data_IF_833960479591
#
_entry.id   IF_833960479591
#
_cell.length_a   1.000
_cell.length_b   1.000
_cell.length_c   1.000
_cell.angle_alpha   90.00
_cell.angle_beta   90.00
_cell.angle_gamma   90.00
#
_symmetry.space_group_name_H-M   'P 1'
#
loop_
_entity.id
_entity.type
_entity.pdbx_description
1 polymer ?
#
# COMPACT_ATOMS: atom_id res chain seq x y z
N UNK A 1 -20.29 -19.33 9.53
CA UNK A 1 -21.05 -17.90 8.55
C UNK A 1 -19.94 -17.13 8.06
N UNK A 2 -18.53 -17.02 8.48
CA UNK A 2 -17.90 -15.70 7.39
C UNK A 2 -17.49 -16.30 6.15
N UNK A 3 -16.83 -17.32 6.21
CA UNK A 3 -16.35 -17.42 4.80
C UNK A 3 -17.59 -17.96 3.34
N UNK A 4 -18.49 -18.39 3.63
CA UNK A 4 -19.65 -18.53 3.08
C UNK A 4 -20.58 -17.09 2.37
N UNK A 5 -20.59 -15.95 3.68
CA UNK A 5 -20.89 -14.83 3.31
C UNK A 5 -19.84 -14.30 2.66
N UNK A 6 -18.55 -14.09 2.63
CA UNK A 6 -17.59 -13.50 1.53
C UNK A 6 -18.10 -14.03 0.88
N UNK A 7 -18.09 -15.42 0.27
CA UNK A 7 -18.41 -15.84 -1.16
C UNK A 7 -19.60 -15.69 -1.59
N UNK A 8 -20.79 -15.69 -1.10
CA UNK A 8 -21.79 -15.31 -1.51
C UNK A 8 -21.75 -13.17 -1.74
N UNK A 9 -21.07 -12.53 -1.25
CA UNK A 9 -20.95 -11.13 -1.58
C UNK A 9 -19.93 -11.08 -3.03
N UNK A 10 -18.63 -11.99 -3.02
CA UNK A 10 -17.95 -12.26 -4.32
C UNK A 10 -18.87 -12.49 -5.43
N UNK A 11 -19.31 -13.45 -5.43
CA UNK A 11 -20.82 -13.99 -6.14
C UNK A 11 -22.06 -13.51 -6.49
N UNK A 12 -22.21 -12.47 -5.54
CA UNK A 12 -23.69 -11.51 -6.09
C UNK A 12 -23.06 -10.07 -6.47
N UNK A 13 -21.47 -9.87 -6.55
CA UNK A 13 -21.35 -8.72 -6.76
C UNK A 13 -21.09 -8.95 -8.19
N UNK A 14 -20.56 -10.29 -8.75
CA UNK A 14 -20.03 -10.99 -10.01
C UNK A 14 -21.44 -11.17 -10.49
N UNK A 15 -22.38 -11.57 -10.09
CA UNK A 15 -23.89 -11.49 -10.73
C UNK A 15 -24.46 -9.96 -10.90
N UNK A 16 -24.10 -9.00 -10.06
CA UNK A 16 -24.48 -8.23 -10.23
C UNK A 16 -23.79 -7.20 -11.07
N UNK A 17 -22.44 -7.53 -11.55
CA UNK A 17 -21.26 -7.15 -12.28
C UNK A 17 -21.87 -7.44 -14.11
N UNK A 18 -21.98 -9.03 -14.07
CA UNK A 18 -22.32 -9.97 -15.39
C UNK A 18 -23.61 -9.51 -16.09
N UNK A 19 -24.53 -8.74 -15.27
CA UNK A 19 -25.74 -8.67 -15.70
C UNK A 19 -26.13 -10.21 -16.27
N UNK A 20 -26.29 -11.46 -16.06
CA UNK A 20 -27.54 -12.11 -17.05
C UNK A 20 -26.90 -12.35 -18.35
N UNK A 21 -26.46 -13.86 -18.57
CA UNK A 21 -25.99 -14.02 -20.03
C UNK A 21 -27.19 -14.69 -20.18
N UNK A 22 -28.37 -13.39 -21.27
CA UNK A 22 -29.51 -13.92 -21.96
C UNK A 22 -29.87 -12.70 -22.06
N UNK A 23 -29.43 -12.55 -23.80
CA UNK A 23 -30.01 -11.67 -24.70
C UNK A 23 -30.90 -10.42 -24.74
N UNK A 24 -30.89 -9.48 -23.15
CA UNK A 24 -31.36 -8.32 -23.31
C UNK A 24 -30.64 -7.37 -22.43
N UNK A 25 -30.27 -5.83 -22.99
CA UNK A 25 -30.23 -4.90 -23.10
C UNK A 25 -29.12 -4.94 -21.37
N UNK A 26 -27.84 -4.63 -21.42
CA UNK A 26 -27.26 -4.02 -20.57
C UNK A 26 -27.94 -3.45 -18.88
N UNK A 27 -28.60 -3.58 -18.25
CA UNK A 27 -28.60 -3.05 -17.06
C UNK A 27 -27.67 -2.07 -16.82
N UNK A 28 -28.44 -0.60 -17.04
CA UNK A 28 -26.89 -0.22 -16.81
C UNK A 28 -26.74 -0.10 -14.83
N UNK A 29 -25.59 -0.45 -14.96
CA UNK A 29 -24.60 -0.60 -13.30
C UNK A 29 -25.19 0.61 -13.09
N UNK A 30 -25.37 1.06 -11.45
CA UNK A 30 -25.66 2.09 -10.77
C UNK A 30 -24.19 2.67 -10.21
N UNK A 31 -23.89 3.51 -11.20
CA UNK A 31 -22.64 3.60 -11.06
C UNK A 31 -22.75 5.07 -10.45
N UNK A 32 -22.40 4.96 -8.83
CA UNK A 32 -22.59 6.55 -7.82
C UNK A 32 -21.36 6.97 -8.07
N UNK A 33 -21.64 7.86 -8.85
CA UNK A 33 -20.39 9.22 -9.15
C UNK A 33 -20.90 9.88 -8.13
N UNK A 34 -19.09 10.21 -7.47
CA UNK A 34 -19.33 11.13 -6.13
C UNK A 34 -17.93 11.87 -5.92
N UNK A 35 -17.83 12.87 -5.67
CA UNK A 35 -16.68 13.80 -5.39
C UNK A 35 -15.83 13.20 -4.02
N UNK A 36 -14.71 12.82 -4.17
CA UNK A 36 -14.14 12.22 -2.87
C UNK A 36 -12.41 12.72 -3.33
N UNK A 37 -11.76 12.73 -2.15
CA UNK A 37 -10.08 12.72 -2.32
C UNK A 37 -9.89 10.88 -3.02
N UNK A 38 -9.16 11.19 -3.93
CA UNK A 38 -8.46 9.69 -4.14
C UNK A 38 -7.04 9.16 -3.45
N UNK A 39 -6.50 10.42 -3.32
CA UNK A 39 -5.57 9.94 -2.16
C UNK A 39 -5.84 9.20 -1.26
N UNK A 40 -6.61 9.80 -0.14
CA UNK A 40 -7.58 9.13 1.26
C UNK A 40 -7.81 7.93 0.62
N UNK A 41 -8.44 7.54 -0.32
CA UNK A 41 -9.15 5.98 -0.40
C UNK A 41 -7.89 5.45 -0.75
N UNK A 42 -7.29 5.85 -1.83
CA UNK A 42 -6.14 4.39 -1.80
C UNK A 42 -5.37 4.38 -0.01
N UNK A 43 -5.12 5.26 0.64
CA UNK A 43 -4.30 5.01 2.29
C UNK A 43 -5.62 3.89 3.06
N UNK A 44 -7.22 4.79 2.83
CA UNK A 44 -7.77 3.83 3.38
C UNK A 44 -7.82 2.19 3.29
N UNK A 45 -7.46 1.73 1.88
CA UNK A 45 -7.55 0.79 1.30
C UNK A 45 -6.21 -0.18 1.51
N UNK A 46 -5.50 0.46 1.36
CA UNK A 46 -3.86 0.06 2.22
C UNK A 46 -3.64 -0.29 3.38
N UNK A 47 -4.17 0.66 4.49
CA UNK A 47 -4.29 0.28 5.56
C UNK A 47 -5.08 -0.56 6.23
N UNK A 48 -6.11 -0.90 5.88
CA UNK A 48 -7.82 -1.72 5.75
C UNK A 48 -6.91 -3.54 5.62
N UNK A 49 -6.10 -3.40 4.23
CA UNK A 49 -5.31 -4.86 4.32
C UNK A 49 -4.00 -4.85 5.02
N UNK A 50 -3.70 -3.76 5.90
CA UNK A 50 -2.02 -3.88 6.31
C UNK A 50 -3.16 -4.34 7.94
N UNK A 51 -3.55 -3.81 8.31
CA UNK A 51 -4.48 -3.71 9.73
C UNK A 51 -5.55 -5.23 9.99
N UNK A 52 -5.74 -5.76 8.53
CA UNK A 52 -6.46 -7.18 8.14
C UNK A 52 -5.49 -8.29 8.41
N UNK A 53 -4.88 -7.91 7.60
CA UNK A 53 -3.52 -8.87 8.04
C UNK A 53 -3.08 -9.40 9.35
N UNK A 54 -2.50 -7.91 10.10
CA UNK A 54 -2.01 -8.17 11.21
C UNK A 54 -2.95 -8.72 12.56
N UNK A 55 -4.46 -8.83 12.13
CA UNK A 55 -5.67 -8.85 13.47
C UNK A 55 -6.23 -9.94 12.88
N UNK A 56 -5.75 -10.77 11.71
CA UNK A 56 -6.23 -12.22 11.58
C UNK A 56 -5.93 -13.20 12.79
N UNK A 57 -4.65 -13.04 12.92
CA UNK A 57 -4.61 -14.32 14.27
C UNK A 57 -5.34 -14.15 15.69
N UNK A 58 -6.50 -13.19 15.79
CA UNK A 58 -6.93 -12.90 17.03
C UNK A 58 -8.44 -13.66 16.73
N UNK A 59 -9.07 -13.43 15.50
CA UNK A 59 -10.42 -13.60 15.67
C UNK A 59 -10.66 -14.97 15.00
N UNK A 60 -9.53 -15.87 14.47
CA UNK A 60 -9.72 -17.14 13.68
C UNK A 60 -10.06 -18.51 14.74
N UNK A 61 -10.30 -17.83 16.34
CA UNK A 61 -10.25 -18.79 17.09
C UNK A 61 -11.15 -19.19 18.00
N UNK A 62 -12.23 -18.62 17.15
CA UNK A 62 -14.16 -18.91 17.62
C UNK A 62 -15.24 -18.89 16.25
N UNK A 63 -14.84 -20.17 15.72
CA UNK A 63 -15.96 -20.85 15.22
C UNK A 63 -15.12 -21.94 14.55
N UNK A 64 -14.62 -23.07 14.59
CA UNK A 64 -14.92 -24.41 14.05
C UNK A 64 -13.24 -25.11 13.27
N UNK A 65 -12.42 -24.23 13.93
CA UNK A 65 -11.03 -24.51 13.83
C UNK A 65 -10.71 -26.04 14.75
N UNK A 66 -10.47 -27.04 14.78
CA UNK A 66 -10.60 -28.05 16.18
C UNK A 66 -9.17 -28.80 15.90
N UNK A 67 -7.82 -27.70 15.02
CA UNK A 67 -6.42 -28.23 14.70
C UNK A 67 -5.84 -26.66 14.19
N UNK A 68 -5.19 -26.10 15.00
CA UNK A 68 -4.87 -25.06 14.57
C UNK A 68 -3.45 -24.82 15.29
N UNK A 69 -2.10 -25.63 15.42
CA UNK A 69 -0.85 -25.77 15.55
C UNK A 69 -0.46 -24.29 16.06
N UNK A 70 -0.04 -24.28 17.28
CA UNK A 70 0.31 -22.49 17.55
C UNK A 70 1.13 -21.94 17.00
N UNK A 71 1.91 -22.78 16.26
CA UNK A 71 3.31 -22.50 15.10
C UNK A 71 2.40 -21.96 13.95
N UNK A 72 1.19 -22.01 13.88
CA UNK A 72 0.52 -21.34 12.29
C UNK A 72 0.62 -19.78 12.47
N UNK A 73 0.16 -19.49 13.42
CA UNK A 73 -0.01 -17.92 14.09
C UNK A 73 0.78 -17.28 14.03
N UNK A 74 2.14 -17.82 14.40
CA UNK A 74 3.66 -17.31 14.55
C UNK A 74 4.57 -17.28 13.66
N UNK A 75 4.11 -18.59 12.16
CA UNK A 75 4.74 -18.16 11.18
C UNK A 75 3.78 -17.34 10.25
N UNK A 76 2.33 -17.19 10.55
CA UNK A 76 1.97 -15.87 9.67
C UNK A 76 2.66 -14.60 9.86
N UNK A 77 2.60 -14.43 11.19
CA UNK A 77 3.31 -13.36 11.94
C UNK A 77 4.40 -12.92 11.29
N UNK A 78 5.34 -14.16 11.33
CA UNK A 78 7.09 -13.70 10.58
C UNK A 78 6.50 -13.71 9.16
N UNK A 79 5.97 -13.88 8.41
CA UNK A 79 5.85 -14.25 6.87
C UNK A 79 5.75 -12.29 6.57
N UNK A 80 4.90 -11.65 7.57
CA UNK A 80 4.89 -10.41 7.18
C UNK A 80 6.18 -8.97 7.48
N UNK A 81 6.67 -9.72 8.96
CA UNK A 81 7.81 -9.08 8.71
C UNK A 81 8.82 -9.04 7.52
N UNK A 82 8.81 -10.47 6.50
CA UNK A 82 9.25 -10.09 5.90
C UNK A 82 9.04 -9.30 4.13
N UNK A 83 7.98 -8.42 4.52
CA UNK A 83 7.20 -7.84 2.97
C UNK A 83 7.49 -6.64 3.79
N UNK A 84 7.88 -5.97 2.38
CA UNK A 84 8.11 -4.13 2.70
C UNK A 84 6.78 -3.44 1.91
N UNK A 85 5.77 -3.16 2.40
CA UNK A 85 4.46 -2.76 1.92
C UNK A 85 4.83 -1.19 2.17
N UNK A 86 5.11 -0.46 0.76
CA UNK A 86 5.20 0.49 0.63
C UNK A 86 4.34 1.08 -0.57
N UNK A 87 3.53 2.41 0.02
CA UNK A 87 2.48 3.06 -0.40
C UNK A 87 3.33 4.49 -1.00
N UNK A 88 3.11 4.67 -2.48
CA UNK A 88 3.46 6.03 -3.14
C UNK A 88 2.52 6.70 -3.91
N UNK A 89 2.53 8.11 -3.03
CA UNK A 89 1.51 8.92 -4.08
C UNK A 89 2.30 10.35 -4.66
N UNK A 90 2.16 10.60 -5.31
CA UNK A 90 2.24 11.35 -6.41
C UNK A 90 1.74 13.19 -5.69
N UNK A 91 2.94 14.27 -5.30
CA UNK A 91 2.43 15.48 -5.15
C UNK A 91 1.49 16.17 -6.58
N UNK A 92 0.60 16.51 -6.15
CA UNK A 92 0.23 17.45 -7.18
C UNK A 92 -0.62 18.67 -6.14
N UNK A 93 -0.31 19.85 -7.16
CA UNK A 93 -0.57 21.20 -6.49
C UNK A 93 -1.99 21.20 -6.48
N UNK A 94 -3.20 20.76 -6.68
CA UNK A 94 -4.32 20.57 -6.61
C UNK A 94 -5.20 19.85 -5.58
N UNK A 95 -4.26 18.40 -4.81
CA UNK A 95 -4.43 17.66 -4.66
C UNK A 95 -4.81 16.07 -5.72
N UNK A 96 -5.75 15.54 -4.74
CA UNK A 96 -6.94 14.55 -5.82
C UNK A 96 -7.93 14.50 -5.31
N UNK A 97 -8.95 15.87 -5.79
CA UNK A 97 -9.99 15.65 -5.38
C UNK A 97 -10.83 15.39 -7.09
N UNK A 98 -11.18 14.19 -6.95
CA UNK A 98 -12.01 13.83 -8.11
C UNK A 98 -13.59 13.59 -8.03
N UNK A 99 -14.19 13.48 -9.08
CA UNK A 99 -15.44 12.94 -9.40
C UNK A 99 -15.15 11.34 -10.35
N UNK A 100 -15.80 10.67 -9.70
CA UNK A 100 -15.75 9.79 -10.46
C UNK A 100 -16.76 8.33 -9.36
N UNK A 101 -16.23 6.94 -9.92
CA UNK A 101 -16.92 5.64 -8.94
C UNK A 101 -15.98 5.36 -7.87
N UNK A 102 -16.41 6.44 -6.70
CA UNK A 102 -15.41 5.98 -5.53
C UNK A 102 -15.83 4.22 -5.45
N UNK A 103 -17.09 3.70 -4.56
CA UNK A 103 -16.54 2.09 -4.93
C UNK A 103 -16.33 1.49 -6.17
N UNK A 104 -15.77 1.75 -7.47
CA UNK A 104 -15.22 0.93 -8.67
C UNK A 104 -13.80 0.57 -8.23
N UNK A 105 -13.34 2.21 -7.86
CA UNK A 105 -12.39 2.28 -7.47
C UNK A 105 -11.55 1.59 -6.18
N UNK A 106 -12.29 1.60 -5.63
CA UNK A 106 -12.54 1.12 -4.19
C UNK A 106 -11.86 -0.35 -4.19
N UNK A 107 -13.29 -1.28 -5.49
CA UNK A 107 -12.95 -2.70 -5.56
C UNK A 107 -11.63 -2.79 -6.24
N UNK A 108 -11.67 -1.97 -7.46
CA UNK A 108 -9.97 -1.81 -7.71
C UNK A 108 -8.85 -2.48 -7.12
N UNK A 109 -8.40 -1.58 -6.19
CA UNK A 109 -7.89 -1.21 -5.37
C UNK A 109 -7.95 -2.45 -4.65
N UNK A 110 -8.61 -2.96 -3.91
CA UNK A 110 -9.03 -4.24 -2.92
C UNK A 110 -8.41 -5.48 -3.75
N UNK A 111 -8.95 -5.11 -4.45
CA UNK A 111 -8.57 -6.83 -5.53
C UNK A 111 -7.21 -6.83 -5.76
N UNK A 112 -6.62 -5.67 -6.30
CA UNK A 112 -5.19 -5.86 -6.65
C UNK A 112 -4.49 -5.52 -5.04
N UNK A 113 -4.16 -5.01 -4.30
CA UNK A 113 -3.61 -5.29 -3.06
C UNK A 113 -3.94 -6.02 -2.39
N UNK A 114 -5.00 -7.17 -2.36
CA UNK A 114 -5.21 -7.90 -1.62
C UNK A 114 -4.41 -9.20 -2.03
N UNK A 115 -4.48 -9.62 -3.67
CA UNK A 115 -3.78 -10.36 -4.53
C UNK A 115 -2.21 -10.03 -4.42
N UNK A 116 -1.98 -8.96 -4.49
CA UNK A 116 -0.18 -8.66 -3.93
C UNK A 116 0.11 -9.22 -3.08
N UNK A 117 -0.42 -8.82 -1.60
CA UNK A 117 -0.26 -9.26 -0.26
C UNK A 117 -0.61 -10.64 -0.14
N UNK A 118 -1.64 -11.33 -0.93
CA UNK A 118 -1.83 -12.99 -1.00
C UNK A 118 -0.34 -13.78 -1.52
N UNK A 119 -0.14 -12.85 -2.72
CA UNK A 119 1.14 -14.06 -3.30
C UNK A 119 2.41 -13.75 -3.17
N UNK A 120 2.97 -12.42 -2.04
CA UNK A 120 4.11 -11.97 -1.94
C UNK A 120 4.24 -13.22 -0.70
N UNK A 121 5.37 -13.64 -0.29
CA UNK A 121 5.68 -13.76 1.24
C UNK A 121 6.66 -13.66 1.33
N UNK A 122 7.35 -12.58 1.12
CA UNK A 122 8.69 -11.98 1.32
C UNK A 122 9.28 -11.34 -0.34
N UNK A 123 9.87 -10.01 0.28
CA UNK A 123 10.29 -8.86 -0.77
C UNK A 123 9.70 -7.43 -0.46
N UNK A 124 9.16 -6.89 -1.28
CA UNK A 124 7.60 -6.13 -1.07
C UNK A 124 6.13 -5.92 -1.98
N UNK A 125 5.32 -4.59 -1.39
CA UNK A 125 4.58 -4.93 -2.12
C UNK A 125 4.11 -3.03 -1.95
N UNK A 126 4.28 -2.63 -3.62
CA UNK A 126 4.56 -1.35 -3.78
C UNK A 126 3.16 -0.93 -4.70
N UNK A 127 2.15 0.23 -3.90
CA UNK A 127 1.31 0.45 -4.58
C UNK A 127 1.47 2.10 -4.63
N UNK A 128 1.02 2.49 -6.10
CA UNK A 128 1.33 3.68 -6.81
C UNK A 128 -0.02 4.70 -7.33
N UNK A 129 -0.19 5.83 -7.12
CA UNK A 129 -1.01 6.99 -7.07
C UNK A 129 -0.21 7.93 -8.44
N UNK A 130 -0.48 7.76 -9.13
CA UNK A 130 0.28 9.12 -10.84
C UNK A 130 -0.80 9.55 -11.48
N UNK A 131 -0.62 10.91 -11.77
CA UNK A 131 -1.52 11.77 -12.79
C UNK A 131 -1.04 12.63 -13.54
N UNK A 132 -1.61 12.85 -15.02
CA UNK A 132 -1.10 13.83 -15.56
C UNK A 132 -2.42 14.76 -15.67
N UNK A 133 -2.95 16.18 -15.93
CA UNK A 133 -3.83 16.97 -16.09
C UNK A 133 -3.84 16.82 -17.94
N UNK A 134 -4.76 16.49 -18.45
CA UNK A 134 -5.45 16.43 -19.69
C UNK A 134 -5.90 17.64 -19.83
N UNK A 135 -6.60 18.37 -18.96
CA UNK A 135 -7.39 20.09 -18.96
C UNK A 135 -7.85 20.40 -17.69
N UNK A 136 -8.45 21.96 -17.81
CA UNK A 136 -8.65 22.13 -16.53
C UNK A 136 -9.63 21.31 -15.64
N UNK A 137 -9.91 20.59 -15.95
CA UNK A 137 -11.37 19.98 -15.50
C UNK A 137 -11.03 18.75 -15.68
N UNK A 138 -10.16 17.62 -16.41
CA UNK A 138 -10.20 16.53 -16.26
C UNK A 138 -8.03 16.06 -16.01
N UNK A 139 -8.45 14.98 -15.10
CA UNK A 139 -7.46 14.04 -15.01
C UNK A 139 -7.23 12.63 -15.52
N UNK A 140 -5.90 12.43 -15.87
CA UNK A 140 -5.89 11.15 -15.90
C UNK A 140 -5.15 10.39 -15.07
N UNK A 141 -5.49 9.17 -14.05
CA UNK A 141 -4.93 9.06 -13.01
C UNK A 141 -3.90 7.89 -13.52
N UNK A 142 -3.49 6.73 -12.73
CA UNK A 142 -2.76 6.02 -12.78
C UNK A 142 -2.65 5.51 -11.55
N UNK A 143 -3.16 4.17 -11.17
CA UNK A 143 -3.31 3.10 -10.01
C UNK A 143 -2.06 1.91 -10.43
N UNK A 144 -0.86 1.74 -10.11
CA UNK A 144 0.14 0.72 -10.12
C UNK A 144 0.23 0.28 -8.75
N UNK A 145 -0.26 -1.52 -8.59
CA UNK A 145 0.31 -1.91 -8.07
C UNK A 145 1.55 -3.10 -8.50
N UNK A 146 2.56 -3.06 -7.53
CA UNK A 146 3.32 -3.98 -8.30
C UNK A 146 4.32 -4.93 -6.92
N UNK A 147 4.29 -6.16 -7.24
CA UNK A 147 4.99 -7.14 -6.18
C UNK A 147 6.04 -7.88 -6.06
N UNK A 148 6.73 -8.51 -5.66
CA UNK A 148 7.58 -9.34 -5.87
C UNK A 148 7.52 -10.83 -5.15
N UNK A 149 6.52 -11.13 -5.68
CA UNK A 149 5.35 -12.24 -5.49
C UNK A 149 6.16 -13.12 -6.15
N UNK A 150 5.01 -14.73 -6.36
CA UNK A 150 5.18 -15.80 -7.05
C UNK A 150 5.28 -15.56 -8.80
N UNK A 151 4.93 -14.51 -9.31
CA UNK A 151 4.44 -13.92 -9.97
C UNK A 151 3.19 -14.99 -10.91
N UNK A 152 3.19 -14.50 -12.46
CA UNK A 152 2.23 -14.98 -13.13
C UNK A 152 2.91 -16.05 -14.52
N UNK A 153 2.58 -17.27 -14.93
CA UNK A 153 3.27 -17.85 -15.63
C UNK A 153 2.51 -17.07 -17.20
N UNK A 154 3.65 -17.67 -18.05
CA UNK A 154 2.93 -16.93 -19.15
C UNK A 154 2.00 -17.39 -19.89
N UNK A 155 1.55 -18.58 -19.95
CA UNK A 155 0.31 -19.51 -20.47
C UNK A 155 -0.82 -18.37 -19.83
N UNK A 156 -1.29 -18.34 -18.76
CA UNK A 156 -2.13 -17.80 -17.57
C UNK A 156 -2.64 -16.50 -17.92
N UNK A 157 -1.51 -15.47 -18.41
CA UNK A 157 -1.46 -14.51 -18.71
C UNK A 157 -2.15 -14.19 -19.97
N UNK A 158 -1.74 -15.24 -20.80
CA UNK A 158 -2.37 -15.17 -22.60
C UNK A 158 -3.60 -15.23 -22.49
N UNK A 159 -3.98 -15.93 -21.85
CA UNK A 159 -5.20 -17.28 -22.04
C UNK A 159 -6.44 -17.03 -21.02
N UNK A 160 -6.32 -16.88 -19.58
CA UNK A 160 -6.81 -16.66 -18.70
C UNK A 160 -7.25 -15.81 -17.64
N UNK A 161 -6.38 -15.36 -17.28
CA UNK A 161 -5.99 -13.80 -16.57
C UNK A 161 -7.06 -13.07 -16.12
N UNK A 162 -8.07 -13.01 -17.20
CA UNK A 162 -9.25 -12.04 -17.16
C UNK A 162 -10.57 -12.66 -16.95
N UNK A 163 -10.30 -14.28 -17.35
CA UNK A 163 -11.34 -14.63 -17.19
C UNK A 163 -12.00 -14.87 -15.88
N UNK A 164 -13.41 -14.91 -15.60
CA UNK A 164 -13.70 -15.54 -14.46
C UNK A 164 -13.90 -16.52 -13.87
N UNK A 165 -13.69 -17.07 -12.40
CA UNK A 165 -13.06 -17.98 -11.86
C UNK A 165 -12.13 -19.18 -12.39
N UNK A 166 -11.16 -18.23 -13.06
CA UNK A 166 -10.32 -18.51 -13.31
C UNK A 166 -8.97 -18.32 -12.19
N UNK A 167 -7.75 -19.62 -12.31
CA UNK A 167 -7.07 -19.75 -10.89
C UNK A 167 -6.15 -20.71 -11.81
N UNK A 168 -5.09 -20.05 -11.37
CA UNK A 168 -3.26 -20.84 -11.90
C UNK A 168 -3.29 -21.91 -11.34
N UNK A 169 -3.42 -21.68 -9.88
CA UNK A 169 -3.33 -22.70 -8.78
C UNK A 169 -5.04 -23.11 -8.47
N UNK A 170 -5.79 -24.25 -8.89
CA UNK A 170 -6.89 -24.34 -7.93
C UNK A 170 -7.03 -25.12 -6.54
N UNK A 171 -5.96 -25.19 -5.86
CA UNK A 171 -6.30 -25.45 -4.96
C UNK A 171 -5.84 -24.38 -4.15
N UNK A 172 -5.09 -23.43 -4.52
CA UNK A 172 -5.08 -21.95 -4.00
C UNK A 172 -6.46 -21.33 -3.48
N UNK A 173 -5.87 -20.68 -2.11
CA UNK A 173 -7.30 -19.99 -1.74
C UNK A 173 -7.35 -18.61 -2.48
N UNK A 174 -9.02 -18.91 -3.09
CA UNK A 174 -9.82 -17.42 -3.47
C UNK A 174 -10.75 -17.85 -4.33
N UNK A 175 -11.73 -16.81 -5.35
CA UNK A 175 -12.52 -17.61 -6.03
C UNK A 175 -12.37 -16.85 -7.37
N UNK A 176 -11.07 -16.42 -8.11
CA UNK A 176 -10.79 -16.21 -9.10
C UNK A 176 -11.37 -14.89 -10.39
N UNK A 177 -12.18 -14.21 -9.41
CA UNK A 177 -12.90 -13.36 -9.71
C UNK A 177 -12.20 -11.93 -9.66
N UNK A 178 -11.26 -11.73 -9.00
CA UNK A 178 -10.63 -10.35 -8.58
C UNK A 178 -10.21 -9.92 -9.59
N UNK A 179 -9.42 -10.38 -10.79
CA UNK A 179 -8.53 -10.18 -11.80
C UNK A 179 -9.91 -9.73 -13.09
N UNK A 180 -10.86 -9.96 -12.99
CA UNK A 180 -12.36 -9.95 -14.09
C UNK A 180 -13.03 -9.11 -13.23
N UNK A 181 -13.44 -8.74 -11.99
CA UNK A 181 -13.69 -7.62 -11.54
C UNK A 181 -13.29 -6.36 -11.62
N UNK A 182 -11.51 -6.54 -11.46
CA UNK A 182 -10.80 -5.34 -11.97
C UNK A 182 -11.05 -4.98 -13.72
N UNK A 183 -10.86 -5.69 -14.45
CA UNK A 183 -10.89 -5.81 -15.72
C UNK A 183 -12.53 -4.62 -16.32
N UNK A 184 -13.87 -5.37 -15.63
CA UNK A 184 -15.05 -5.10 -15.69
C UNK A 184 -15.21 -3.72 -15.52
N UNK A 185 -14.63 -3.27 -13.98
CA UNK A 185 -14.91 -2.39 -13.57
C UNK A 185 -14.04 -0.64 -14.50
N UNK A 186 -12.49 -1.53 -14.94
CA UNK A 186 -11.89 -0.41 -15.46
C UNK A 186 -12.60 -0.15 -16.84
N UNK A 187 -12.65 -1.45 -17.54
CA UNK A 187 -13.38 -0.60 -18.77
C UNK A 187 -14.64 -0.35 -19.01
N UNK A 188 -15.43 0.10 -17.82
CA UNK A 188 -16.57 0.57 -17.92
C UNK A 188 -15.89 2.27 -17.37
N UNK A 189 -15.30 2.32 -17.06
CA UNK A 189 -14.87 3.81 -16.83
C UNK A 189 -14.19 4.53 -18.44
N UNK A 190 -14.02 6.00 -18.30
CA UNK A 190 -13.88 6.42 -19.10
C UNK A 190 -11.76 6.62 -19.68
N UNK A 191 -12.25 6.17 -20.69
CA UNK A 191 -10.51 5.69 -21.11
C UNK A 191 -9.61 4.36 -20.22
N UNK A 192 -10.86 3.96 -19.63
CA UNK A 192 -10.46 3.04 -18.76
C UNK A 192 -9.61 1.39 -19.04
N UNK A 193 -8.00 1.03 -18.93
CA UNK A 193 -7.35 0.47 -19.11
C UNK A 193 -6.87 -0.55 -18.30
N UNK A 194 -6.50 -1.61 -18.22
CA UNK A 194 -5.54 -2.68 -17.51
C UNK A 194 -4.66 -3.25 -17.83
N UNK A 195 -3.42 -3.18 -17.43
CA UNK A 195 -1.98 -3.81 -18.40
C UNK A 195 -1.15 -4.52 -17.11
N UNK A 196 -0.77 -5.90 -17.47
CA UNK A 196 -0.48 -6.60 -16.43
C UNK A 196 0.98 -7.12 -17.23
N UNK A 197 1.92 -7.07 -16.31
CA UNK A 197 3.38 -7.17 -16.35
C UNK A 197 3.70 -8.12 -15.41
N UNK A 198 4.03 -9.28 -15.64
CA UNK A 198 4.55 -10.41 -14.40
C UNK A 198 5.26 -11.03 -15.06
N UNK A 199 6.28 -12.01 -14.47
CA UNK A 199 7.28 -12.82 -14.25
C UNK A 199 6.92 -13.80 -13.63
N UNK A 200 7.14 -15.41 -13.68
CA UNK A 200 6.86 -16.22 -12.85
C UNK A 200 8.21 -16.17 -12.11
N UNK A 201 7.91 -16.31 -10.16
CA UNK A 201 9.46 -16.60 -9.62
C UNK A 201 9.94 -14.84 -9.65
N UNK A 202 9.43 -13.92 -10.31
CA UNK A 202 10.17 -12.48 -9.81
C UNK A 202 8.76 -11.78 -9.13
N UNK A 203 8.05 -11.55 -9.76
CA UNK A 203 6.48 -10.90 -9.08
C UNK A 203 5.52 -10.03 -10.49
N UNK A 204 4.85 -9.52 -9.89
CA UNK A 204 3.73 -8.88 -10.43
C UNK A 204 3.46 -7.34 -10.75
N UNK A 205 3.24 -6.62 -11.93
CA UNK A 205 2.79 -5.37 -12.08
C UNK A 205 1.57 -4.87 -12.64
N UNK A 206 0.64 -4.32 -12.16
CA UNK A 206 -0.60 -3.76 -12.91
C UNK A 206 -0.84 -2.63 -12.75
N UNK A 207 -0.81 -1.72 -13.46
CA UNK A 207 -0.95 -1.03 -13.81
C UNK A 207 -2.26 -0.41 -14.48
N UNK A 208 -3.60 0.21 -13.82
CA UNK A 208 -4.62 0.42 -14.13
C UNK A 208 -4.75 2.20 -14.36
N UNK A 209 -5.66 2.56 -15.78
CA UNK A 209 -5.63 4.07 -15.72
C UNK A 209 -7.22 4.29 -16.13
N UNK A 210 -7.34 5.46 -15.84
CA UNK A 210 -8.91 6.03 -16.78
C UNK A 210 -8.58 7.69 -16.35
N UNK A 211 -9.86 7.85 -17.28
CA UNK A 211 -9.44 9.22 -16.98
C UNK A 211 -11.01 9.62 -15.87
N UNK A 212 -10.44 10.91 -15.18
CA UNK A 212 -11.65 11.71 -14.25
C UNK A 212 -11.69 12.87 -14.24
N UNK A 213 -13.32 13.22 -13.96
CA UNK A 213 -13.35 14.52 -13.78
C UNK A 213 -12.69 15.33 -12.32
N UNK A 214 -11.79 16.42 -12.20
CA UNK A 214 -11.43 16.88 -11.10
C UNK A 214 -12.47 17.52 -10.61
N UNK A 215 -12.82 17.71 -8.92
CA UNK A 215 -14.10 17.98 -8.47
C UNK A 215 -13.21 19.12 -7.61
N UNK A 216 -14.11 20.41 -7.48
CA UNK A 216 -13.79 21.18 -6.25
C UNK A 216 -13.02 20.92 -4.84
N UNK A 217 -11.57 21.07 -4.64
CA UNK A 217 -11.59 21.02 -3.20
C UNK A 217 -12.40 21.29 -2.08
N UNK A 218 -12.75 20.32 -1.30
CA UNK A 218 -13.79 20.68 0.05
C UNK A 218 -12.61 21.39 1.15
N UNK A 219 -13.27 22.46 1.47
CA UNK A 219 -12.64 22.82 2.80
C UNK A 219 -12.22 22.49 3.64
N UNK A 220 -12.76 20.92 3.78
CA UNK A 220 -12.04 20.57 4.52
C UNK A 220 -10.46 19.51 3.77
N UNK A 221 -9.89 20.00 3.17
CA UNK A 221 -8.81 19.73 2.53
C UNK A 221 -7.26 20.02 3.71
N UNK A 222 -6.93 19.06 4.09
CA UNK A 222 -5.97 18.65 5.14
C UNK A 222 -4.88 20.04 4.74
N UNK A 223 -4.81 20.85 5.03
CA UNK A 223 -3.85 21.82 4.44
C UNK A 223 -2.79 21.21 5.30
N UNK A 224 -1.48 21.39 4.19
CA UNK A 224 -0.42 20.03 4.15
C UNK A 224 0.52 22.09 4.50
N UNK A 225 0.79 21.74 5.83
CA UNK A 225 1.99 23.33 6.02
C UNK A 225 2.78 23.48 5.04
N UNK A 226 2.61 24.40 4.04
CA UNK A 226 4.10 24.67 3.35
C UNK A 226 4.99 25.16 4.35
N UNK A 227 5.88 24.12 5.25
CA UNK A 227 6.57 24.46 5.99
C UNK A 227 7.64 25.61 5.05
N UNK A 228 7.89 27.34 6.05
CA UNK A 228 8.23 28.21 5.76
C UNK A 228 9.75 27.82 5.21
N UNK A 229 10.13 27.52 3.86
CA UNK A 229 11.24 27.10 3.25
C UNK A 229 12.45 27.63 3.01
N UNK A 230 12.50 29.09 4.50
CA UNK A 230 13.72 29.53 4.68
C UNK A 230 14.32 29.20 5.90
N UNK A 231 13.71 28.12 6.74
CA UNK A 231 14.36 27.49 7.61
C UNK A 231 14.78 26.01 7.07
N UNK A 232 15.70 25.93 6.16
CA UNK A 232 16.13 24.35 5.98
C UNK A 232 16.25 23.29 7.15
N UNK A 233 15.23 22.33 7.19
CA UNK A 233 14.98 21.30 8.10
C UNK A 233 15.79 20.22 7.53
N UNK A 234 17.07 19.96 8.07
CA UNK A 234 17.19 18.26 7.34
C UNK A 234 17.22 16.82 8.13
N UNK A 235 16.27 15.99 7.76
CA UNK A 235 16.09 15.02 8.25
C UNK A 235 16.68 14.19 8.05
N UNK A 236 17.29 13.01 8.95
CA UNK A 236 18.29 11.77 9.04
C UNK A 236 17.44 10.37 9.23
N UNK A 237 18.23 9.85 8.10
CA UNK A 237 17.48 8.37 8.14
C UNK A 237 18.37 7.54 8.61
N UNK A 238 17.89 6.89 9.32
CA UNK A 238 18.96 5.48 9.54
C UNK A 238 18.07 4.44 9.45
N UNK A 239 19.18 3.33 9.35
CA UNK A 239 18.51 1.34 9.42
C UNK A 239 17.63 1.30 8.18
N UNK A 240 17.75 2.17 7.20
CA UNK A 240 16.68 1.86 6.19
C UNK A 240 17.96 0.80 4.99
N UNK A 241 17.61 -0.39 5.08
CA UNK A 241 18.39 -1.31 4.46
C UNK A 241 18.12 -0.90 2.85
N UNK A 242 19.62 -0.97 1.90
CA UNK A 242 19.47 -1.22 0.50
C UNK A 242 20.17 -1.91 -0.06
N UNK A 243 20.26 -3.23 0.52
CA UNK A 243 20.51 -4.61 0.32
C UNK A 243 19.63 -5.64 -0.19
N UNK A 244 18.17 -5.03 0.12
CA UNK A 244 17.09 -5.58 -0.86
C UNK A 244 16.44 -4.59 -1.31
N UNK A 245 15.71 -5.52 -2.68
CA UNK A 245 14.36 -4.31 -3.31
C UNK A 245 13.74 -3.42 -2.34
N UNK A 246 13.06 -4.24 -1.26
CA UNK A 246 11.48 -3.36 -0.58
C UNK A 246 12.23 -2.39 0.31
N UNK A 247 13.19 -2.82 0.82
CA UNK A 247 14.43 -1.54 1.59
C UNK A 247 14.67 -0.59 1.02
N UNK A 248 15.04 -0.52 0.19
CA UNK A 248 15.49 0.31 -1.34
C UNK A 248 14.45 0.96 -1.97
N UNK A 249 13.24 0.68 -2.22
CA UNK A 249 12.07 1.16 -2.52
C UNK A 249 11.24 1.92 -1.28
N UNK A 250 11.66 1.41 0.00
CA UNK A 250 10.94 2.13 1.16
C UNK A 250 11.68 3.16 1.35
N UNK A 251 12.93 2.96 1.45
CA UNK A 251 13.96 4.58 1.52
C UNK A 251 13.85 5.65 0.45
N UNK A 252 13.84 5.00 -0.59
CA UNK A 252 13.99 6.08 -1.90
C UNK A 252 12.16 6.79 -2.10
N UNK A 253 11.08 5.97 -1.59
CA UNK A 253 10.04 6.76 -0.92
C UNK A 253 9.83 7.77 -0.05
N UNK A 254 10.52 7.27 1.37
CA UNK A 254 10.38 7.96 2.92
C UNK A 254 11.50 9.79 1.59
N UNK A 255 12.41 9.00 1.32
CA UNK A 255 13.34 10.27 1.18
C UNK A 255 12.66 11.22 -0.45
N UNK A 256 11.67 10.56 -1.09
CA UNK A 256 10.90 11.53 -1.74
C UNK A 256 9.70 12.38 -0.98
N UNK A 257 9.10 12.13 -0.27
CA UNK A 257 8.43 12.53 0.71
C UNK A 257 8.98 13.51 1.11
N UNK A 258 9.94 13.18 1.88
CA UNK A 258 10.39 14.26 2.81
C UNK A 258 11.08 15.76 1.88
N UNK A 259 11.76 14.84 0.81
CA UNK A 259 11.83 16.27 0.55
C UNK A 259 11.34 17.04 -0.65
N UNK A 260 10.12 16.50 -1.22
CA UNK A 260 9.36 16.91 -2.45
C UNK A 260 8.26 17.45 -2.00
N UNK A 261 7.62 16.51 -0.64
CA UNK A 261 6.42 17.22 0.04
C UNK A 261 6.57 18.38 0.97
N UNK A 262 7.64 17.71 2.00
CA UNK A 262 7.92 18.82 2.90
C UNK A 262 9.01 19.67 2.70
N UNK A 263 10.17 19.61 1.77
CA UNK A 263 11.11 19.99 1.30
C UNK A 263 11.76 20.63 2.62
N UNK A 264 12.16 19.04 3.12
CA UNK A 264 13.37 18.38 3.78
C UNK A 264 15.00 18.43 2.98
N UNK A 265 15.73 18.87 3.61
CA UNK A 265 17.54 17.95 3.10
C UNK A 265 17.38 16.98 4.16
N UNK A 266 17.37 15.69 2.73
CA UNK A 266 17.33 14.25 3.22
C UNK A 266 19.04 14.18 3.62
N UNK A 267 19.37 13.43 4.78
CA UNK A 267 20.54 12.40 4.73
C UNK A 267 20.30 10.84 4.96
N UNK A 268 20.81 10.12 4.53
CA UNK A 268 20.88 8.50 4.85
C UNK A 268 22.38 8.41 5.20
N UNK A 269 21.73 8.07 6.41
CA UNK A 269 23.06 7.28 7.15
C UNK A 269 23.26 5.97 7.20
N UNK A 270 24.94 5.17 7.15
CA UNK A 270 24.79 3.79 6.84
C UNK A 270 25.36 3.61 8.06
N UNK A 271 24.90 1.86 8.62
CA UNK A 271 25.26 0.93 10.05
C UNK A 271 26.64 1.51 10.50
N UNK A 272 27.65 1.53 9.71
CA UNK A 272 28.84 1.91 10.29
C UNK A 272 29.48 3.24 10.74
N UNK A 273 28.45 3.88 10.11
CA UNK A 273 29.05 5.63 11.08
C UNK A 273 28.51 5.65 12.59
N UNK A 274 29.35 6.19 13.08
CA UNK A 274 29.69 7.20 14.30
C UNK A 274 28.71 7.64 15.04
N UNK A 275 27.32 7.40 15.47
CA UNK A 275 26.61 7.56 15.75
C UNK A 275 26.45 8.56 16.62
N UNK A 276 27.82 9.06 17.76
CA UNK A 276 28.16 9.92 18.69
C UNK A 276 28.20 10.85 18.28
N UNK A 277 29.28 11.14 16.92
CA UNK A 277 29.24 11.98 15.90
C UNK A 277 28.27 13.03 15.45
N UNK A 278 27.70 11.77 15.20
CA UNK A 278 26.46 12.22 14.24
C UNK A 278 25.09 12.95 14.87
N UNK A 279 24.75 12.74 16.52
CA UNK A 279 24.01 13.24 17.27
C UNK A 279 24.89 14.62 17.91
N UNK A 280 26.13 14.58 18.08
CA UNK A 280 27.05 15.78 18.47
C UNK A 280 26.97 17.02 17.64
N UNK A 281 26.65 16.38 15.98
CA UNK A 281 26.93 17.55 14.77
C UNK A 281 25.27 18.13 14.61
N UNK A 282 23.99 17.75 15.17
CA UNK A 282 22.22 17.73 15.12
C UNK A 282 22.20 19.04 15.67
N UNK A 283 21.45 19.86 15.14
CA UNK A 283 20.99 21.00 16.04
C UNK A 283 19.08 20.20 16.27
N UNK A 284 18.40 21.43 16.83
CA UNK A 284 16.85 21.25 16.99
C UNK A 284 16.11 21.93 15.81
N UNK A 285 16.95 21.85 14.25
CA UNK A 285 16.36 21.93 13.28
C UNK A 285 16.47 20.54 12.45
N UNK A 286 16.79 19.46 13.21
CA UNK A 286 16.92 18.01 12.86
C UNK A 286 16.03 17.19 13.14
N UNK A 287 15.68 16.56 12.12
CA UNK A 287 14.50 15.70 12.19
C UNK A 287 15.01 14.23 12.06
N UNK A 288 15.50 13.46 12.84
CA UNK A 288 15.42 11.68 13.15
C UNK A 288 14.56 10.55 12.86
N UNK A 289 14.71 10.22 11.48
CA UNK A 289 13.62 9.10 11.34
C UNK A 289 14.69 7.89 11.58
N UNK A 290 13.81 6.56 12.10
CA UNK A 290 14.48 5.42 12.51
C UNK A 290 13.56 4.67 12.10
N UNK A 291 14.13 3.66 11.29
CA UNK A 291 13.77 1.85 10.92
C UNK A 291 14.16 1.03 12.29
N UNK A 292 13.14 0.72 12.71
CA UNK A 292 13.33 -0.05 14.43
C UNK A 292 13.84 -1.43 14.59
N UNK A 293 14.23 -1.60 13.08
CA UNK A 293 15.16 -3.44 12.62
C UNK A 293 16.60 -2.68 13.03
N UNK A 294 17.18 -1.79 12.92
CA UNK A 294 18.63 -1.14 12.75
C UNK A 294 19.07 -1.27 14.15
N UNK A 295 20.41 -2.21 14.14
CA UNK A 295 21.12 -2.42 15.25
C UNK A 295 21.67 -0.38 15.75
N UNK A 296 21.67 -0.03 14.88
CA UNK A 296 22.10 1.96 14.89
C UNK A 296 21.09 2.23 15.78
N UNK A 297 19.88 1.95 15.68
CA UNK A 297 18.50 2.54 16.27
C UNK A 297 18.91 2.68 17.92
N UNK A 298 19.56 1.19 18.63
CA UNK A 298 19.73 1.14 19.63
C UNK A 298 20.72 1.82 20.28
N UNK A 299 22.04 1.92 19.61
CA UNK A 299 23.07 2.65 19.65
C UNK A 299 22.62 4.30 19.67
N UNK A 300 21.92 5.17 19.27
CA UNK A 300 21.02 6.44 18.93
C UNK A 300 20.43 6.58 20.28
N UNK A 301 19.93 5.89 20.21
CA UNK A 301 18.62 5.35 21.78
C UNK A 301 19.56 5.67 22.98
N UNK A 302 21.00 5.18 23.01
CA UNK A 302 22.01 5.42 24.10
C UNK A 302 22.51 7.00 24.68
N UNK A 303 21.83 7.77 23.36
CA UNK A 303 22.71 9.21 23.62
C UNK A 303 21.55 9.97 24.66
N UNK A 304 22.39 10.72 25.20
CA UNK A 304 21.61 11.65 26.19
C UNK A 304 20.36 12.62 25.70
N UNK A 305 21.12 13.17 24.65
CA UNK A 305 20.21 14.01 23.63
C UNK A 305 20.11 14.25 22.67
N UNK A 306 18.90 13.88 21.96
CA UNK A 306 18.31 13.19 20.54
C UNK A 306 17.50 14.45 20.26
N UNK A 307 17.80 15.12 18.69
CA UNK A 307 16.74 15.44 18.48
C UNK A 307 15.44 15.15 18.08
N UNK A 308 14.07 15.83 17.81
CA UNK A 308 12.88 15.35 17.35
C UNK A 308 12.85 13.68 17.08
N UNK A 309 12.03 12.72 17.53
CA UNK A 309 12.55 11.23 16.79
C UNK A 309 11.65 11.14 16.23
N UNK A 310 11.20 10.35 15.51
CA UNK A 310 10.32 10.03 14.60
C UNK A 310 10.80 8.11 14.32
N UNK A 311 9.83 7.54 15.06
CA UNK A 311 10.27 6.06 14.77
C UNK A 311 9.55 5.36 13.77
N UNK A 312 9.72 4.50 12.48
CA UNK A 312 9.22 3.65 11.72
C UNK A 312 9.20 2.26 12.45
N UNK A 313 8.09 2.01 13.26
CA UNK A 313 7.83 0.53 13.38
C UNK A 313 6.62 0.19 12.89
N UNK A 314 6.88 -1.43 12.77
CA UNK A 314 5.67 -2.58 12.45
C UNK A 314 4.94 -2.37 14.09
N UNK A 315 3.83 -3.13 13.88
CA UNK A 315 2.88 -3.34 15.12
C UNK A 315 3.52 -4.09 15.87
N UNK A 316 4.37 -4.97 15.03
CA UNK A 316 5.00 -5.97 15.97
C UNK A 316 6.06 -5.59 16.99
N UNK A 317 6.94 -4.49 16.12
CA UNK A 317 8.37 -4.28 16.84
C UNK A 317 7.70 -3.21 18.08
N UNK A 318 6.18 -2.64 18.02
CA UNK A 318 6.26 -1.18 18.56
C UNK A 318 5.83 -1.55 20.18
N UNK A 319 5.58 -2.47 20.73
CA UNK A 319 5.99 -3.04 22.35
C UNK A 319 7.04 -2.80 22.46
N UNK A 320 8.15 -3.62 21.76
CA UNK A 320 9.44 -3.81 21.83
C UNK A 320 10.06 -2.42 22.20
N UNK A 321 9.92 -1.54 20.82
CA UNK A 321 10.70 -0.02 20.84
C UNK A 321 10.28 0.53 22.22
N UNK A 322 8.90 0.47 22.40
CA UNK A 322 8.25 1.30 23.72
C UNK A 322 8.84 1.38 24.36
N UNK A 323 9.10 -0.34 25.21
CA UNK A 323 9.71 -0.92 26.20
C UNK A 323 11.24 0.11 26.46
N UNK A 324 11.93 -0.50 25.21
CA UNK A 324 13.35 0.02 25.03
C UNK A 324 13.65 1.67 25.06
N UNK A 325 12.22 2.13 24.87
CA UNK A 325 12.35 4.20 24.76
C UNK A 325 12.22 4.25 26.36
N UNK A 326 11.22 3.61 27.28
CA UNK A 326 10.84 3.49 28.32
C UNK A 326 12.03 3.56 29.74
N UNK A 327 12.91 2.29 29.05
CA UNK A 327 13.94 1.85 29.44
C UNK A 327 15.53 3.18 29.50
N UNK A 328 14.96 3.69 28.50
CA UNK A 328 16.05 4.64 27.74
C UNK A 328 16.14 6.23 28.69
N UNK A 329 14.45 6.41 29.06
CA UNK A 329 13.89 7.62 29.89
C UNK A 329 14.17 7.59 31.39
N UNK A 330 14.28 6.20 32.05
CA UNK A 330 14.90 6.39 33.33
C UNK A 330 16.13 6.34 33.47
#
# INVERSE_FOLDING_TARGET
RGLGDVYKRQVLDYTKLSGGASGSQRRPRNISMSDFDLSRLVQEVCDSHALGHQVTPLHDNQIGSMYDPKGAAEERAQRWSDVEFVVNIEKRLHGWYVHSDCGGLRRVLMNLVGNALKFTTKGFVEVSLSGSDIDKDRLQIFLRVRDSGCGISRQFLDQQLFHPFSQENPLGSGTGLGLSIVHDIMHSMDAGTVDVRSTQGIGTEILTSCRVRKAPASSDVAYIPQLDVHQSCTAHLFGFPTDTDGGRILQETIVHYLSTWWGFLVRVHHEDEDASSLVASMTQRNVVLLNSRSALVHRLLSQDRLPPLISLTDLYSKQLFKNTLEAYRK
#
